data_IF_006830558295
#
_entry.id   IF_006830558295
#
_cell.length_a   1.000
_cell.length_b   1.000
_cell.length_c   1.000
_cell.angle_alpha   90.00
_cell.angle_beta   90.00
_cell.angle_gamma   90.00
#
_symmetry.space_group_name_H-M   'P 1'
#
loop_
_entity.id
_entity.type
_entity.pdbx_description
1 polymer ?
#
# COMPACT_ATOMS: atom_id res chain seq x y z
N UNK A 1 44.77 29.29 43.96
CA UNK A 1 43.66 29.90 43.18
C UNK A 1 43.43 29.44 41.95
N UNK A 2 42.59 28.18 41.89
CA UNK A 2 41.99 27.51 40.59
C UNK A 2 41.01 26.99 40.56
N UNK A 3 40.09 27.49 40.40
CA UNK A 3 38.39 26.67 40.48
C UNK A 3 38.03 26.42 39.29
N UNK A 4 38.32 25.05 39.38
CA UNK A 4 37.94 24.31 38.26
C UNK A 4 36.38 24.70 37.95
N UNK A 5 36.01 25.28 36.86
CA UNK A 5 34.94 25.36 36.51
C UNK A 5 34.17 23.70 35.90
N UNK A 6 32.96 23.06 36.88
CA UNK A 6 32.78 21.97 36.41
C UNK A 6 31.68 22.43 35.24
N UNK A 7 31.84 22.45 34.20
CA UNK A 7 30.94 22.50 33.07
C UNK A 7 29.61 21.36 33.55
N UNK A 8 28.84 20.80 34.14
CA UNK A 8 27.47 20.45 34.08
C UNK A 8 26.70 20.42 32.49
N UNK A 9 27.67 19.57 31.66
CA UNK A 9 26.72 19.01 30.52
C UNK A 9 25.31 18.33 30.86
N UNK A 10 24.41 19.13 31.04
CA UNK A 10 22.97 18.94 31.52
C UNK A 10 22.72 18.28 30.46
N UNK A 11 22.86 16.59 30.36
CA UNK A 11 22.20 16.02 29.54
C UNK A 11 20.76 15.83 28.80
N UNK A 12 20.54 16.43 27.57
CA UNK A 12 19.08 16.56 27.34
C UNK A 12 18.38 15.38 26.98
N UNK A 13 17.81 14.81 28.34
CA UNK A 13 16.92 13.74 28.48
C UNK A 13 16.03 13.94 27.34
N UNK A 14 16.15 12.86 25.96
CA UNK A 14 15.59 13.05 24.95
C UNK A 14 13.68 12.88 25.04
N UNK A 15 12.85 14.05 25.67
CA UNK A 15 11.27 13.47 26.24
C UNK A 15 11.22 12.21 25.18
N UNK A 16 11.67 11.32 25.30
CA UNK A 16 10.48 10.14 24.63
C UNK A 16 8.88 10.15 24.32
N UNK A 17 8.64 10.57 23.47
CA UNK A 17 7.02 10.66 22.89
C UNK A 17 6.58 9.35 23.74
N UNK A 18 5.28 10.21 25.08
CA UNK A 18 4.53 9.26 25.52
C UNK A 18 3.49 9.31 24.93
N UNK A 19 3.03 8.11 24.21
CA UNK A 19 1.91 7.86 23.44
C UNK A 19 0.81 7.66 24.70
N UNK A 20 -0.37 8.54 24.83
CA UNK A 20 -0.77 9.17 25.95
C UNK A 20 -1.99 7.35 26.03
N UNK A 21 -2.51 6.66 26.74
CA UNK A 21 -4.24 6.08 26.59
C UNK A 21 -4.85 6.07 25.32
N UNK A 22 -4.95 7.75 25.55
CA UNK A 22 -6.19 8.29 24.65
C UNK A 22 -6.08 8.03 22.79
N UNK A 23 -4.80 8.43 22.60
CA UNK A 23 -3.99 8.50 21.64
C UNK A 23 -4.22 6.81 21.35
N UNK A 24 -3.66 6.01 21.88
CA UNK A 24 -3.86 4.66 21.93
C UNK A 24 -5.18 4.28 21.51
N UNK A 25 -5.66 4.36 22.21
CA UNK A 25 -7.48 4.45 21.40
C UNK A 25 -7.88 5.10 20.12
N UNK A 26 -7.45 5.93 19.99
CA UNK A 26 -8.11 7.19 18.59
C UNK A 26 -7.33 5.83 17.53
N UNK A 27 -6.27 5.78 17.75
CA UNK A 27 -5.14 5.03 16.56
C UNK A 27 -5.79 3.71 16.35
N UNK A 28 -6.23 2.81 17.24
CA UNK A 28 -7.12 1.28 17.36
C UNK A 28 -8.61 1.59 16.86
N UNK A 29 -9.14 2.82 16.87
CA UNK A 29 -10.53 3.22 16.07
C UNK A 29 -10.56 3.62 14.76
N UNK A 30 -9.05 4.46 14.67
CA UNK A 30 -8.62 4.45 13.42
C UNK A 30 -8.72 3.70 12.47
N UNK A 31 -7.41 2.04 12.85
CA UNK A 31 -7.27 1.26 12.39
C UNK A 31 -8.47 0.73 12.16
N UNK A 32 -9.40 0.00 13.31
CA UNK A 32 -10.88 -0.12 12.99
C UNK A 32 -11.71 0.15 11.81
N UNK A 33 -11.49 1.64 11.64
CA UNK A 33 -12.39 2.41 10.47
C UNK A 33 -11.38 2.25 9.28
N UNK A 34 -10.55 1.75 9.20
CA UNK A 34 -9.36 1.66 7.93
C UNK A 34 -10.07 0.25 7.15
N UNK A 35 -10.01 -0.54 8.23
CA UNK A 35 -10.33 -2.26 7.87
C UNK A 35 -11.86 -2.68 7.36
N UNK A 36 -12.87 -1.78 8.11
CA UNK A 36 -14.01 -1.55 7.77
C UNK A 36 -13.55 -1.33 5.92
N UNK A 37 -13.30 0.37 5.76
CA UNK A 37 -13.42 0.53 4.23
C UNK A 37 -12.28 -0.35 3.42
N UNK A 38 -10.95 -0.55 4.04
CA UNK A 38 -10.52 -1.52 3.14
C UNK A 38 -11.21 -2.86 2.68
N UNK A 39 -12.02 -3.18 3.37
CA UNK A 39 -13.23 -4.66 3.26
C UNK A 39 -13.68 -3.97 2.03
N UNK A 40 -14.46 -3.08 2.03
CA UNK A 40 -15.31 -2.24 1.03
C UNK A 40 -14.80 -2.04 0.01
N UNK A 41 -13.55 -1.92 -0.01
CA UNK A 41 -12.32 -1.15 -1.05
C UNK A 41 -12.77 -2.30 -2.70
N UNK A 42 -13.32 -3.57 -2.53
CA UNK A 42 -13.47 -4.34 -3.53
C UNK A 42 -12.21 -5.31 -4.48
N UNK A 43 -10.98 -5.44 -3.33
CA UNK A 43 -9.58 -5.63 -4.11
C UNK A 43 -10.08 -7.58 -4.22
N UNK A 44 -9.74 -7.94 -5.33
CA UNK A 44 -9.89 -9.58 -6.07
C UNK A 44 -8.40 -9.84 -6.20
N UNK A 45 -7.60 -10.12 -5.53
CA UNK A 45 -6.65 -11.10 -5.67
C UNK A 45 -6.57 -12.30 -5.40
N UNK A 46 -7.41 -13.24 -4.87
CA UNK A 46 -7.90 -14.43 -4.71
C UNK A 46 -9.61 -14.63 -5.42
N UNK A 47 -9.18 -15.68 -5.98
CA UNK A 47 -10.80 -16.34 -6.50
C UNK A 47 -12.09 -16.49 -5.74
N UNK A 48 -11.85 -16.20 -3.97
CA UNK A 48 -12.29 -16.49 -2.99
C UNK A 48 -13.07 -15.36 -2.05
N UNK A 49 -13.98 -14.50 -2.20
CA UNK A 49 -14.29 -13.00 -2.03
C UNK A 49 -14.16 -13.35 -0.28
N UNK A 50 -13.86 -14.10 0.47
CA UNK A 50 -14.26 -13.67 2.04
C UNK A 50 -12.67 -13.94 2.27
N UNK A 51 -11.94 -14.22 2.12
CA UNK A 51 -10.66 -14.26 2.21
C UNK A 51 -10.12 -12.79 1.97
N UNK A 52 -10.59 -12.44 0.72
CA UNK A 52 -10.18 -11.13 -0.16
C UNK A 52 -10.59 -9.98 1.08
N UNK A 53 -11.79 -10.29 1.57
CA UNK A 53 -12.71 -8.99 2.39
C UNK A 53 -11.78 -8.99 3.83
N UNK A 54 -11.26 -10.25 4.28
CA UNK A 54 -10.24 -10.63 5.67
C UNK A 54 -9.12 -9.66 5.74
N UNK A 55 -8.34 -10.12 4.40
CA UNK A 55 -7.08 -9.82 4.19
C UNK A 55 -6.77 -8.04 3.81
N UNK A 56 -7.74 -7.54 3.19
CA UNK A 56 -7.64 -6.17 2.43
C UNK A 56 -7.94 -5.40 4.24
N UNK A 57 -8.91 -6.23 5.02
CA UNK A 57 -9.08 -5.45 6.42
C UNK A 57 -8.28 -5.19 7.27
N UNK A 58 -7.72 -6.61 7.48
CA UNK A 58 -6.19 -6.64 8.26
C UNK A 58 -5.19 -5.93 7.60
N UNK A 59 -4.62 -6.12 6.11
CA UNK A 59 -3.68 -5.04 5.84
C UNK A 59 -3.78 -3.65 6.12
N UNK A 60 -5.42 -3.08 6.02
CA UNK A 60 -5.66 -1.90 5.99
C UNK A 60 -5.30 -1.64 7.91
N UNK A 61 -5.70 -2.22 8.45
CA UNK A 61 -5.66 -2.16 10.07
C UNK A 61 -4.02 -1.99 10.21
N UNK A 62 -3.75 -3.02 10.03
CA UNK A 62 -1.92 -2.78 10.09
C UNK A 62 -1.23 -1.49 9.68
N UNK A 63 -1.63 -1.33 8.93
CA UNK A 63 -1.20 -0.06 7.97
C UNK A 63 -1.36 0.86 8.83
N UNK A 64 -2.87 1.78 9.39
CA UNK A 64 -3.36 2.46 10.05
C UNK A 64 -2.33 2.71 11.51
N UNK A 65 -2.30 1.50 12.07
CA UNK A 65 -1.96 1.53 13.35
C UNK A 65 -0.29 1.51 12.98
N UNK A 66 0.50 1.04 12.04
CA UNK A 66 1.62 1.35 12.04
C UNK A 66 2.11 2.51 11.37
N UNK A 67 1.49 3.04 11.14
CA UNK A 67 1.50 4.53 10.38
C UNK A 67 1.60 5.88 11.66
N UNK A 68 0.92 5.65 12.74
CA UNK A 68 0.81 5.61 13.79
C UNK A 68 2.88 6.22 14.33
N UNK A 69 3.47 5.14 14.38
CA UNK A 69 5.45 5.20 14.56
C UNK A 69 5.87 5.72 13.65
N UNK A 70 5.23 5.75 12.40
CA UNK A 70 6.27 6.25 10.92
C UNK A 70 6.82 7.11 11.07
N UNK A 71 7.67 7.29 10.24
CA UNK A 71 8.53 9.03 10.25
C UNK A 71 7.32 9.90 9.08
N UNK A 72 7.90 10.66 9.46
CA UNK A 72 6.70 11.64 8.18
C UNK A 72 6.86 11.72 6.96
N UNK A 73 8.11 11.38 6.65
CA UNK A 73 8.57 11.31 5.16
C UNK A 73 8.24 10.22 4.63
N UNK A 74 8.01 9.02 5.18
CA UNK A 74 7.57 7.85 5.02
C UNK A 74 6.02 7.44 4.49
N UNK A 75 5.24 8.34 4.92
CA UNK A 75 3.79 8.67 5.14
C UNK A 75 3.43 9.92 4.09
N UNK A 76 4.34 10.57 3.97
CA UNK A 76 4.62 11.72 2.54
C UNK A 76 4.04 10.97 1.24
N UNK A 77 5.65 9.91 0.91
CA UNK A 77 5.12 9.52 -0.28
C UNK A 77 3.79 8.75 -0.09
N UNK A 78 3.39 7.76 0.04
CA UNK A 78 1.84 7.02 0.27
C UNK A 78 0.67 8.42 0.14
N UNK A 79 0.57 9.25 0.55
CA UNK A 79 -0.38 10.39 0.29
C UNK A 79 0.28 10.91 -1.27
N UNK A 80 1.01 11.46 -0.87
CA UNK A 80 1.26 12.18 -2.50
C UNK A 80 1.12 10.83 -3.58
N UNK A 81 1.15 9.94 -4.16
CA UNK A 81 0.85 8.96 -4.38
C UNK A 81 -1.04 9.04 -4.50
N UNK A 82 -1.58 8.46 -3.24
CA UNK A 82 -2.73 8.29 -3.32
C UNK A 82 -4.11 9.80 -3.73
N UNK A 83 -2.98 10.51 -3.35
CA UNK A 83 -3.65 11.88 -4.26
C UNK A 83 -3.81 12.32 -5.88
N UNK A 84 -2.36 11.87 -6.37
CA UNK A 84 -2.22 11.83 -7.70
C UNK A 84 -3.19 10.81 -8.55
N UNK A 85 -3.52 10.00 -7.96
CA UNK A 85 -3.67 8.86 -8.37
C UNK A 85 -5.49 8.26 -7.95
N UNK A 86 -5.98 8.68 -7.21
CA UNK A 86 -7.02 8.81 -6.76
C UNK A 86 -8.07 9.11 -8.10
N UNK A 87 -9.08 7.84 -7.99
CA UNK A 87 -10.25 7.89 -9.35
C UNK A 87 -11.12 8.47 -9.13
N UNK A 88 -11.60 9.22 -7.56
CA UNK A 88 -12.81 10.55 -7.40
C UNK A 88 -12.49 11.52 -7.05
N UNK A 89 -12.50 12.66 -7.27
CA UNK A 89 -12.42 14.01 -6.76
C UNK A 89 -12.68 14.26 -4.77
N UNK A 90 -13.52 13.01 -4.05
CA UNK A 90 -13.36 13.36 -2.92
C UNK A 90 -12.18 12.47 -2.47
N UNK A 91 -11.97 11.36 -2.62
CA UNK A 91 -10.52 10.76 -2.08
C UNK A 91 -9.27 11.52 -2.48
N UNK A 92 -9.14 12.23 -3.82
CA UNK A 92 -7.82 12.72 -3.92
C UNK A 92 -7.90 13.96 -3.05
N UNK A 93 -9.22 14.86 -2.97
CA UNK A 93 -8.95 15.91 -1.75
C UNK A 93 -8.34 15.17 -0.22
N UNK A 94 -9.10 14.11 -0.20
CA UNK A 94 -8.72 13.71 1.07
C UNK A 94 -7.37 13.03 1.42
N UNK A 95 -6.79 12.87 0.44
CA UNK A 95 -5.33 12.31 0.16
C UNK A 95 -4.34 13.23 0.00
N UNK A 96 -4.47 14.54 -0.57
CA UNK A 96 -4.04 15.77 -0.07
C UNK A 96 -4.05 16.35 0.84
N UNK A 97 -5.40 16.71 1.51
CA UNK A 97 -5.54 16.93 3.01
C UNK A 97 -4.76 16.09 3.87
N UNK A 98 -4.57 14.36 3.60
CA UNK A 98 -3.35 13.95 4.81
C UNK A 98 -2.06 13.76 4.33
N UNK A 99 -1.70 14.47 2.99
CA UNK A 99 -0.40 14.55 2.25
C UNK A 99 0.43 15.83 3.09
N UNK A 100 -0.47 17.19 3.08
CA UNK A 100 -0.31 17.95 3.88
C UNK A 100 -0.40 18.28 5.07
N UNK A 101 -1.15 17.30 6.15
CA UNK A 101 -0.99 17.42 7.15
C UNK A 101 0.34 16.87 7.55
N UNK A 102 0.93 15.50 6.84
CA UNK A 102 1.78 14.59 7.25
C UNK A 102 3.48 15.60 6.87
N UNK A 103 3.32 16.50 6.16
CA UNK A 103 3.97 17.94 5.91
C UNK A 103 4.31 18.92 6.79
N UNK A 104 2.97 19.18 7.51
CA UNK A 104 2.90 20.27 8.38
C UNK A 104 3.49 19.15 9.54
N UNK A 105 3.37 18.09 10.53
CA UNK A 105 3.31 17.57 11.25
C UNK A 105 5.12 17.22 11.14
N UNK A 106 5.57 16.71 9.81
CA UNK A 106 7.03 16.54 9.64
C UNK A 106 7.89 17.81 9.95
N UNK A 107 7.08 18.96 9.30
CA UNK A 107 8.11 20.34 9.23
C UNK A 107 7.86 21.17 10.31
N UNK A 108 6.78 20.60 11.51
CA UNK A 108 6.79 21.78 12.55
C UNK A 108 7.47 20.32 13.97
N UNK A 109 7.96 19.35 13.58
CA UNK A 109 8.03 18.40 14.57
C UNK A 109 7.57 18.12 15.41
N UNK A 110 5.67 17.84 14.60
CA UNK A 110 5.03 17.68 15.91
C UNK A 110 4.55 16.04 16.14
N UNK A 111 4.00 15.89 17.59
CA UNK A 111 3.94 14.53 17.78
C UNK A 111 2.59 14.29 17.61
N UNK A 112 2.44 13.78 16.48
CA UNK A 112 0.95 13.65 16.49
C UNK A 112 0.70 11.91 15.96
N UNK A 113 0.17 11.18 16.86
CA UNK A 113 0.12 9.61 16.29
C UNK A 113 -1.31 9.87 16.16
N UNK A 114 -2.15 10.55 15.83
CA UNK A 114 -3.36 10.05 15.40
C UNK A 114 -3.74 10.62 14.12
N UNK A 115 -2.97 11.84 13.91
CA UNK A 115 -2.69 12.36 12.17
C UNK A 115 -2.16 11.31 11.89
N UNK A 116 -0.79 10.67 12.03
CA UNK A 116 -0.37 10.04 11.02
C UNK A 116 -0.58 8.50 10.82
N UNK A 117 -2.02 8.08 11.92
CA UNK A 117 -2.32 6.65 11.83
C UNK A 117 -3.49 7.07 10.61
N UNK A 118 -4.28 8.49 10.84
CA UNK A 118 -5.15 8.95 10.06
C UNK A 118 -4.94 8.57 8.62
N UNK A 119 -3.50 9.48 8.25
CA UNK A 119 -2.78 9.84 6.84
C UNK A 119 -2.81 8.82 6.27
N UNK A 120 -2.11 7.88 7.41
CA UNK A 120 -1.53 6.09 6.65
C UNK A 120 -3.22 5.75 6.19
N UNK A 121 -3.98 5.53 7.08
CA UNK A 121 -5.26 4.88 6.73
C UNK A 121 -5.99 5.57 5.27
N UNK A 122 -6.10 6.68 5.15
CA UNK A 122 -6.62 7.43 3.61
C UNK A 122 -5.76 6.92 2.69
N UNK A 123 -4.43 7.37 2.92
CA UNK A 123 -3.53 6.68 1.37
C UNK A 123 -3.95 5.14 1.21
N UNK A 124 -3.96 4.01 2.33
CA UNK A 124 -4.26 2.86 1.51
C UNK A 124 -5.54 2.42 1.15
N UNK A 125 -6.68 3.09 2.04
CA UNK A 125 -7.92 2.82 1.11
C UNK A 125 -8.18 3.38 -0.36
N UNK A 126 -7.44 4.74 -0.47
CA UNK A 126 -7.39 5.41 -1.84
C UNK A 126 -6.40 4.69 -2.98
N UNK A 127 -5.49 3.54 -2.69
CA UNK A 127 -4.67 2.97 -3.25
C UNK A 127 -5.49 1.71 -3.79
N UNK A 128 -6.21 0.83 -2.38
CA UNK A 128 -6.87 -0.04 -2.73
C UNK A 128 -8.11 0.28 -3.69
N UNK A 129 -8.49 1.63 -3.85
CA UNK A 129 -9.42 1.76 -4.98
C UNK A 129 -8.87 2.11 -6.50
N UNK A 130 -7.29 1.96 -6.55
CA UNK A 130 -6.77 2.32 -7.80
C UNK A 130 -7.05 1.20 -8.96
N UNK A 131 -8.12 1.47 -9.32
CA UNK A 131 -8.23 0.44 -10.99
C UNK A 131 -7.52 1.43 -12.29
N UNK A 132 -6.29 0.83 -12.25
CA UNK A 132 -5.45 1.28 -13.19
C UNK A 132 -5.64 0.55 -13.99
N UNK A 133 -6.43 1.20 -15.34
CA UNK A 133 -7.04 0.13 -16.41
C UNK A 133 -6.32 -0.08 -17.36
N UNK A 134 -5.94 -0.95 -17.12
CA UNK A 134 -4.61 -1.70 -18.41
C UNK A 134 -3.77 -2.45 -18.25
N UNK A 135 -3.19 -2.27 -16.73
CA UNK A 135 -2.02 -3.45 -16.56
C UNK A 135 -2.42 -4.13 -15.09
N UNK A 136 -2.83 -4.69 -14.67
CA UNK A 136 -3.67 -5.60 -13.00
C UNK A 136 -1.96 -5.59 -12.32
N UNK A 137 -1.02 -5.74 -13.22
CA UNK A 137 0.52 -6.18 -11.99
C UNK A 137 1.20 -4.70 -11.65
N UNK A 138 1.25 -4.16 -12.44
CA UNK A 138 2.11 -2.67 -12.10
C UNK A 138 1.53 -1.83 -10.54
N UNK A 139 0.55 -2.30 -10.54
CA UNK A 139 -0.81 -1.72 -9.33
C UNK A 139 -0.22 -1.90 -8.17
N UNK A 140 -0.50 -3.50 -8.16
CA UNK A 140 -0.20 -4.23 -7.00
C UNK A 140 1.02 -4.23 -6.38
N UNK A 141 2.72 -4.04 -7.44
CA UNK A 141 3.68 -3.70 -6.99
C UNK A 141 4.10 -2.51 -6.41
N UNK A 142 3.03 -1.55 -6.56
CA UNK A 142 3.54 -0.14 -6.04
C UNK A 142 3.01 -0.02 -4.70
N UNK A 143 1.69 -0.51 -5.02
CA UNK A 143 1.45 -0.71 -3.80
C UNK A 143 1.83 -1.72 -2.58
N UNK A 144 2.15 -2.74 -2.84
CA UNK A 144 2.59 -3.69 -2.43
C UNK A 144 4.03 -3.10 -1.66
N UNK A 145 4.51 -2.42 -2.52
CA UNK A 145 6.16 -2.03 -1.85
C UNK A 145 6.10 -0.63 -0.79
N UNK A 146 5.44 0.33 -1.52
CA UNK A 146 4.58 1.22 -0.66
C UNK A 146 4.01 0.95 0.68
N UNK A 147 3.03 0.08 0.80
CA UNK A 147 2.72 -1.01 2.24
C UNK A 147 3.46 -1.46 2.78
N UNK A 148 4.17 -2.24 2.09
CA UNK A 148 5.92 -2.71 2.26
C UNK A 148 6.84 -1.64 3.01
N UNK A 149 6.66 -0.83 2.49
CA UNK A 149 7.76 0.53 3.38
C UNK A 149 7.13 1.29 4.37
N UNK A 150 5.57 1.25 4.20
CA UNK A 150 5.38 1.74 5.70
C UNK A 150 5.21 0.75 7.00
N UNK A 151 4.93 -0.51 6.70
CA UNK A 151 5.06 -1.78 7.68
C UNK A 151 6.47 -1.62 7.96
N UNK A 152 7.33 -1.59 7.61
CA UNK A 152 9.00 -2.16 7.83
C UNK A 152 9.26 -0.51 8.63
N UNK A 153 9.20 0.21 7.83
CA UNK A 153 9.70 1.62 8.75
C UNK A 153 8.64 2.01 9.99
N UNK A 154 7.59 1.62 10.17
CA UNK A 154 6.61 1.61 11.50
C UNK A 154 7.42 0.90 11.97
N UNK A 155 7.64 -0.23 12.00
CA UNK A 155 7.88 -1.24 12.81
C UNK A 155 9.50 -1.35 13.57
N UNK A 156 10.68 -0.53 12.83
CA UNK A 156 11.99 -0.20 13.22
C UNK A 156 11.49 0.14 14.41
N UNK A 157 11.15 1.51 14.41
CA UNK A 157 10.78 2.36 15.41
C UNK A 157 10.30 1.62 17.12
N UNK A 158 9.94 0.35 16.85
CA UNK A 158 8.93 -0.37 18.12
C UNK A 158 10.02 -1.11 19.11
N UNK A 159 9.91 -1.11 20.31
CA UNK A 159 10.66 -2.25 21.05
C UNK A 159 10.64 -3.72 20.37
N UNK A 160 11.73 -4.17 20.72
CA UNK A 160 11.63 -5.32 19.87
C UNK A 160 10.45 -6.80 20.32
N UNK A 161 9.96 -6.35 21.35
CA UNK A 161 8.83 -7.17 21.52
C UNK A 161 7.47 -7.24 21.01
N UNK A 162 7.33 -5.76 20.25
CA UNK A 162 6.22 -6.16 19.52
C UNK A 162 6.81 -6.32 18.07
N UNK A 163 8.24 -6.16 17.97
CA UNK A 163 8.61 -6.84 16.83
C UNK A 163 8.34 -8.50 16.22
N UNK A 164 8.44 -9.10 16.88
CA UNK A 164 8.22 -10.90 16.92
C UNK A 164 6.65 -11.31 16.51
N UNK A 165 5.41 -10.92 16.82
CA UNK A 165 4.47 -10.67 16.55
C UNK A 165 4.02 -10.27 15.44
N UNK A 166 4.71 -9.16 14.87
CA UNK A 166 4.44 -8.48 13.24
C UNK A 166 5.18 -8.92 12.84
N UNK A 167 6.62 -9.85 12.97
CA UNK A 167 7.11 -10.03 11.96
C UNK A 167 6.35 -12.06 11.38
N UNK A 168 5.77 -12.42 12.11
CA UNK A 168 4.76 -13.14 11.78
C UNK A 168 3.73 -13.19 11.35
N UNK A 169 2.82 -11.67 11.56
CA UNK A 169 2.08 -11.33 10.80
C UNK A 169 2.68 -10.42 9.09
N UNK A 170 3.83 -10.67 9.56
CA UNK A 170 4.50 -9.46 8.25
C UNK A 170 5.00 -10.81 7.24
N UNK A 171 5.30 -12.58 7.75
CA UNK A 171 5.51 -13.71 7.27
C UNK A 171 4.21 -13.45 6.63
N UNK A 172 2.94 -13.67 6.88
CA UNK A 172 1.99 -14.57 6.65
C UNK A 172 1.58 -13.52 5.35
N UNK A 173 1.84 -11.91 5.59
CA UNK A 173 1.88 -10.72 4.40
C UNK A 173 2.51 -11.35 3.27
N UNK A 174 3.87 -11.35 3.46
CA UNK A 174 4.72 -11.58 1.95
C UNK A 174 4.48 -13.13 1.77
N UNK A 175 4.41 -14.32 2.94
CA UNK A 175 3.86 -15.52 1.71
C UNK A 175 2.40 -15.31 0.78
N UNK A 176 1.13 -14.46 1.47
CA UNK A 176 0.19 -14.07 0.61
C UNK A 176 0.40 -13.31 -0.67
N UNK A 177 1.79 -12.23 -0.40
CA UNK A 177 2.44 -11.56 -1.87
C UNK A 177 2.98 -12.37 -2.58
N UNK A 178 3.90 -13.57 -2.12
CA UNK A 178 4.82 -14.57 -2.63
C UNK A 178 3.92 -15.01 -3.61
N UNK A 179 2.54 -15.67 -3.10
CA UNK A 179 1.47 -16.07 -3.71
C UNK A 179 0.50 -15.82 -4.78
N UNK A 180 0.28 -14.33 -4.80
CA UNK A 180 0.45 -13.07 -5.30
C UNK A 180 1.33 -13.02 -6.86
N UNK A 181 2.37 -12.96 -6.34
CA UNK A 181 3.30 -12.60 -7.60
C UNK A 181 3.53 -13.77 -8.55
N UNK A 182 3.38 -15.46 -7.79
CA UNK A 182 3.60 -16.77 -8.03
C UNK A 182 2.23 -16.74 -9.64
N UNK A 183 1.09 -16.11 -8.90
CA UNK A 183 -0.22 -15.90 -9.78
C UNK A 183 -0.21 -15.23 -10.40
N UNK A 184 0.11 -13.84 -10.80
CA UNK A 184 0.54 -13.30 -11.66
C UNK A 184 1.41 -13.73 -12.51
N UNK A 185 2.49 -14.27 -12.31
CA UNK A 185 3.45 -14.70 -13.02
C UNK A 185 2.77 -16.32 -14.09
N UNK A 186 1.65 -16.76 -13.40
CA UNK A 186 1.41 -18.04 -14.05
C UNK A 186 0.44 -17.48 -15.43
N UNK A 187 -0.30 -16.45 -14.69
CA UNK A 187 -1.63 -15.43 -15.77
C UNK A 187 -0.55 -14.98 -16.87
N UNK A 188 0.40 -14.13 -16.49
CA UNK A 188 1.27 -13.69 -17.27
C UNK A 188 1.90 -14.59 -18.63
N UNK A 189 2.26 -15.81 -18.45
CA UNK A 189 2.63 -17.15 -19.09
C UNK A 189 1.16 -17.57 -19.85
N UNK A 190 0.21 -17.67 -19.28
CA UNK A 190 -1.48 -18.13 -19.98
C UNK A 190 -1.17 -16.98 -20.96
N UNK A 191 -1.70 -15.71 -20.79
CA UNK A 191 -1.63 -14.53 -21.99
C UNK A 191 -0.69 -14.45 -23.06
N UNK A 192 0.83 -14.91 -22.65
CA UNK A 192 1.54 -14.99 -23.76
C UNK A 192 1.29 -15.93 -24.94
N UNK A 193 1.10 -17.27 -24.44
CA UNK A 193 0.61 -18.14 -24.98
C UNK A 193 -0.98 -17.71 -26.13
N UNK A 194 -1.95 -17.14 -25.29
CA UNK A 194 -3.09 -16.95 -25.82
C UNK A 194 -2.91 -15.92 -26.87
N UNK A 195 -2.11 -15.18 -27.21
CA UNK A 195 -2.19 -13.63 -28.18
C UNK A 195 -0.72 -14.39 -29.36
N UNK A 196 -0.14 -15.83 -28.82
CA UNK A 196 0.47 -16.50 -30.04
C UNK A 196 -0.40 -17.24 -31.28
N UNK A 197 -1.86 -17.93 -30.29
CA UNK A 197 -2.45 -19.16 -31.10
C UNK A 197 -3.52 -18.11 -31.47
N UNK A 198 -3.60 -16.90 -31.01
CA UNK A 198 -4.65 -15.43 -31.91
C UNK A 198 -4.38 -14.92 -32.95
N UNK A 199 -2.46 -14.51 -33.20
CA UNK A 199 -1.79 -14.60 -34.16
C UNK A 199 -1.98 -15.84 -35.43
N UNK A 200 -2.20 -16.82 -34.81
CA UNK A 200 -2.12 -18.57 -35.79
C UNK A 200 -2.67 -18.07 -36.51
N UNK A 201 -4.07 -17.90 -35.80
CA UNK A 201 -5.78 -17.80 -36.16
C UNK A 201 -5.96 -17.12 -37.09
N UNK A 202 -5.68 -15.53 -36.68
CA UNK A 202 -6.09 -14.55 -37.91
C UNK A 202 -4.82 -14.63 -39.23
N UNK A 203 -3.39 -15.38 -39.05
CA UNK A 203 -2.61 -15.58 -40.46
C UNK A 203 -3.28 -17.01 -41.15
N UNK A 204 -3.70 -18.00 -40.27
CA UNK A 204 -5.13 -18.72 -40.71
C UNK A 204 -5.95 -18.17 -42.10
N UNK A 205 -7.17 -17.12 -40.97
CA UNK A 205 -7.97 -16.98 -41.67
C UNK A 205 -7.89 -16.00 -43.03
N UNK A 206 -6.58 -15.04 -43.07
CA UNK A 206 -6.12 -14.28 -43.75
C UNK A 206 -5.95 -15.33 -44.84
N UNK A 207 -5.11 -16.63 -44.87
CA UNK A 207 -4.87 -17.34 -45.73
C UNK A 207 -5.65 -18.07 -46.84
N UNK A 208 -6.99 -18.05 -45.82
CA UNK A 208 -8.00 -18.61 -46.22
C UNK A 208 -8.66 -17.59 -47.36
N UNK A 209 -9.00 -16.57 -46.92
CA UNK A 209 -9.54 -15.55 -47.62
C UNK A 209 -8.39 -14.78 -48.73
N UNK A 210 -7.16 -14.99 -49.10
CA UNK A 210 -6.70 -14.93 -50.43
C UNK A 210 -6.79 -15.68 -51.13
N UNK A 211 -7.06 -17.13 -51.01
CA UNK A 211 -7.31 -18.92 -51.54
C UNK A 211 -8.69 -18.19 -52.39
N UNK A 212 -9.83 -17.76 -51.23
CA UNK A 212 -11.31 -17.65 -51.98
C UNK A 212 -11.52 -16.65 -52.90
N UNK A 213 -10.02 -15.28 -52.54
CA UNK A 213 -10.09 -14.65 -54.00
C UNK A 213 -9.70 -14.87 -55.23
N UNK A 214 -8.73 -15.69 -55.32
CA UNK A 214 -7.87 -16.38 -56.15
C UNK A 214 -8.43 -17.25 -56.92
N UNK A 215 -9.60 -18.30 -56.56
CA UNK A 215 -10.55 -19.33 -57.24
C UNK A 215 -11.22 -18.16 -57.81
N UNK A 216 -12.14 -17.08 -57.14
CA UNK A 216 -13.10 -16.46 -57.66
C UNK A 216 -12.45 -15.60 -59.18
N UNK A 217 -11.41 -15.25 -59.68
CA UNK A 217 -10.70 -14.22 -60.43
C UNK A 217 -10.13 -15.43 -61.30
N UNK A 218 -10.35 -16.62 -61.63
CA UNK A 218 -10.27 -17.71 -62.42
C UNK A 218 -11.26 -18.56 -63.53
N UNK A 219 -12.54 -17.83 -63.33
CA UNK A 219 -13.65 -18.19 -64.14
C UNK A 219 -13.97 -16.71 -65.04
#
# INVERSE_FOLDING_TARGET
>A
MSSTTQSRTRRRTVRRNRITPADARLVAALAAATAVASAMAGMRPTAWRPADIVVSAVLGAIVAWTGASAPWWLLAIPSGLAALTAVNAVAAVAAAVAFVAVLVVGGRSLNGPVVRAAAAGVSVVVLFHLDVGGFHGSSALVTGAVVGAVVVGGLMRRGRYVRLQVRRALIGVAALAGVAVVGAVIGMIQAAGAVRDGEQELRAAASALRRGDVEDASD
#
